data_IF_075754109788
#
_entry.id   IF_075754109788
#
_cell.length_a   1.000
_cell.length_b   1.000
_cell.length_c   1.000
_cell.angle_alpha   90.00
_cell.angle_beta   90.00
_cell.angle_gamma   90.00
#
_symmetry.space_group_name_H-M   'P 1'
#
loop_
_entity.id
_entity.type
_entity.pdbx_description
1 polymer ?
#
# COMPACT_ATOMS: atom_id res chain seq x y z
N UNK A 1 -21.28 -28.71 -29.45
CA UNK A 1 -20.10 -28.97 -30.16
C UNK A 1 -19.23 -29.21 -29.56
N UNK A 2 -18.77 -30.51 -28.94
CA UNK A 2 -17.74 -31.14 -27.99
C UNK A 2 -16.42 -29.92 -29.25
N UNK A 3 -15.46 -29.45 -28.23
CA UNK A 3 -14.33 -28.83 -29.26
C UNK A 3 -13.13 -29.95 -29.18
N UNK A 4 -12.77 -29.52 -30.30
CA UNK A 4 -11.50 -31.10 -30.63
C UNK A 4 -10.23 -31.18 -29.92
N UNK A 5 -10.18 -29.93 -29.19
CA UNK A 5 -9.10 -30.33 -27.85
C UNK A 5 -9.60 -31.24 -26.42
N UNK A 6 -11.12 -31.29 -25.96
CA UNK A 6 -11.59 -32.18 -24.92
C UNK A 6 -11.58 -33.49 -25.60
N UNK A 7 -12.01 -33.65 -26.76
CA UNK A 7 -12.14 -34.75 -27.68
C UNK A 7 -10.42 -35.69 -27.49
N UNK A 8 -9.63 -34.87 -27.51
CA UNK A 8 -7.97 -35.52 -27.48
C UNK A 8 -7.97 -35.88 -25.95
N UNK A 9 -8.05 -34.51 -24.59
CA UNK A 9 -7.86 -34.55 -23.88
C UNK A 9 -8.85 -35.78 -23.26
N UNK A 10 -9.91 -35.98 -23.77
CA UNK A 10 -10.76 -37.27 -22.92
C UNK A 10 -10.07 -38.63 -23.38
N UNK A 11 -9.62 -38.29 -25.13
CA UNK A 11 -8.73 -39.41 -25.22
C UNK A 11 -7.22 -39.94 -24.68
N UNK A 12 -6.33 -38.71 -23.96
CA UNK A 12 -5.04 -38.88 -23.03
C UNK A 12 -5.80 -39.40 -21.90
N UNK A 13 -6.49 -38.73 -21.33
CA UNK A 13 -7.15 -39.45 -20.14
C UNK A 13 -7.69 -40.80 -19.94
N UNK A 14 -8.12 -41.29 -20.91
CA UNK A 14 -8.54 -43.07 -21.17
C UNK A 14 -7.89 -43.56 -21.48
N UNK A 15 -6.89 -43.31 -22.60
CA UNK A 15 -5.90 -43.94 -22.98
C UNK A 15 -4.22 -44.11 -22.53
N UNK A 16 -4.38 -42.97 -21.82
CA UNK A 16 -2.94 -42.95 -21.04
C UNK A 16 -2.62 -44.02 -19.99
N UNK A 17 -1.32 -44.10 -19.93
CA UNK A 17 -0.95 -45.42 -19.30
C UNK A 17 -1.30 -44.94 -17.62
N UNK A 18 -1.97 -45.99 -17.39
CA UNK A 18 -2.60 -46.23 -15.81
C UNK A 18 -1.56 -46.05 -14.86
N UNK A 19 -0.42 -45.93 -15.00
CA UNK A 19 0.50 -46.04 -13.89
C UNK A 19 1.32 -44.91 -13.54
N UNK A 20 1.10 -43.80 -14.65
CA UNK A 20 2.15 -42.74 -14.27
C UNK A 20 1.36 -41.86 -13.46
N UNK A 21 0.63 -41.80 -12.67
CA UNK A 21 0.14 -40.58 -11.47
C UNK A 21 0.27 -39.15 -11.97
N UNK A 22 -0.03 -38.72 -13.32
CA UNK A 22 0.78 -37.61 -14.19
C UNK A 22 -0.34 -37.57 -15.15
N UNK A 23 -0.98 -36.51 -15.01
CA UNK A 23 -1.65 -35.83 -15.97
C UNK A 23 -1.17 -34.68 -16.37
N UNK A 24 -0.17 -34.19 -17.79
CA UNK A 24 0.29 -33.14 -18.23
C UNK A 24 -0.62 -32.26 -19.00
N UNK A 25 -1.11 -31.53 -19.12
CA UNK A 25 -2.09 -30.69 -19.74
C UNK A 25 -1.78 -29.09 -20.45
N UNK A 26 -0.78 -28.61 -20.62
CA UNK A 26 -0.55 -27.26 -20.75
C UNK A 26 -1.04 -26.99 -22.23
N UNK A 27 -1.37 -25.58 -22.57
CA UNK A 27 -1.77 -25.62 -23.69
C UNK A 27 -2.85 -26.08 -24.66
N UNK A 28 -3.68 -26.68 -24.19
CA UNK A 28 -4.61 -27.21 -24.61
C UNK A 28 -6.37 -26.53 -25.22
N UNK A 29 -5.77 -25.68 -24.97
CA UNK A 29 -7.42 -24.51 -25.14
C UNK A 29 -8.38 -24.75 -24.41
N UNK A 30 -8.06 -25.26 -23.20
CA UNK A 30 -9.40 -25.34 -22.74
C UNK A 30 -9.82 -24.25 -21.55
N UNK A 31 -11.35 -24.26 -21.90
CA UNK A 31 -12.32 -23.13 -20.72
C UNK A 31 -12.63 -23.36 -20.06
N UNK A 32 -12.72 -25.07 -19.81
CA UNK A 32 -12.98 -25.95 -18.41
C UNK A 32 -12.54 -26.86 -18.06
N UNK A 33 -12.47 -27.30 -16.90
CA UNK A 33 -12.07 -28.73 -16.17
C UNK A 33 -12.78 -30.08 -16.84
N UNK A 34 -12.30 -31.27 -17.52
CA UNK A 34 -13.62 -31.89 -17.42
C UNK A 34 -14.11 -32.54 -16.42
N UNK A 35 -15.61 -32.78 -16.41
CA UNK A 35 -15.90 -33.81 -15.57
C UNK A 35 -14.95 -35.32 -14.99
N UNK A 36 -14.91 -36.14 -16.37
CA UNK A 36 -13.73 -37.36 -15.81
C UNK A 36 -12.78 -36.90 -15.82
N UNK A 37 -11.98 -36.32 -14.90
CA UNK A 37 -11.10 -36.12 -14.47
C UNK A 37 -11.50 -36.14 -13.10
N UNK A 38 -12.50 -35.90 -12.29
CA UNK A 38 -13.36 -36.05 -11.08
C UNK A 38 -13.03 -37.70 -10.50
N UNK A 39 -12.25 -38.77 -11.96
CA UNK A 39 -12.32 -40.15 -11.20
C UNK A 39 -11.12 -40.42 -11.06
N UNK A 40 -10.16 -39.21 -11.52
CA UNK A 40 -8.87 -39.65 -11.15
C UNK A 40 -8.09 -39.60 -10.29
N UNK A 41 -8.66 -39.93 -8.69
CA UNK A 41 -8.48 -39.39 -7.61
C UNK A 41 -7.04 -39.87 -6.97
N UNK A 42 -6.18 -40.72 -7.81
CA UNK A 42 -4.97 -41.50 -7.77
C UNK A 42 -4.26 -40.55 -8.42
N UNK A 43 -4.52 -39.21 -9.05
CA UNK A 43 -3.47 -38.23 -9.85
C UNK A 43 -2.72 -37.70 -8.63
N UNK A 44 -1.17 -37.45 -8.61
CA UNK A 44 -0.21 -36.87 -8.12
C UNK A 44 -0.22 -35.91 -8.63
N UNK A 45 -0.09 -36.00 -10.01
CA UNK A 45 0.55 -34.68 -10.66
C UNK A 45 -0.49 -33.87 -11.53
N UNK A 46 -0.67 -32.84 -11.32
CA UNK A 46 -1.68 -32.42 -12.62
C UNK A 46 -1.33 -31.32 -13.11
N UNK A 47 -1.28 -30.92 -14.42
CA UNK A 47 -0.58 -29.60 -15.07
C UNK A 47 -1.93 -29.38 -15.81
N UNK A 48 -2.09 -27.88 -15.79
CA UNK A 48 -3.34 -27.52 -16.44
C UNK A 48 -3.48 -26.08 -17.39
N UNK A 49 -1.47 -25.60 -16.83
CA UNK A 49 -1.32 -24.32 -17.37
C UNK A 49 -1.24 -23.83 -18.60
N UNK A 50 -1.32 -22.63 -19.19
CA UNK A 50 -1.27 -22.46 -20.56
C UNK A 50 -2.68 -22.47 -20.96
N UNK A 51 -3.63 -22.57 -20.48
CA UNK A 51 -4.96 -22.98 -21.13
C UNK A 51 -6.12 -21.75 -20.82
N UNK A 52 -7.32 -21.55 -20.70
CA UNK A 52 -8.08 -20.65 -20.91
C UNK A 52 -9.19 -20.94 -19.69
N UNK A 53 -8.87 -21.27 -18.61
CA UNK A 53 -9.96 -21.71 -17.63
C UNK A 53 -9.98 -20.08 -17.17
N UNK A 54 -11.64 -19.90 -16.31
CA UNK A 54 -11.90 -19.00 -15.70
C UNK A 54 -11.92 -19.07 -14.45
N UNK A 55 -13.14 -20.57 -14.18
CA UNK A 55 -13.20 -21.11 -13.36
C UNK A 55 -12.61 -22.57 -12.67
N UNK A 56 -12.49 -23.03 -11.46
CA UNK A 56 -12.37 -24.53 -11.45
C UNK A 56 -13.75 -25.29 -10.84
N UNK A 57 -14.08 -26.00 -11.27
CA UNK A 57 -15.12 -26.84 -10.81
C UNK A 57 -14.65 -27.84 -9.23
N UNK A 58 -15.86 -27.79 -8.06
CA UNK A 58 -15.60 -27.95 -7.22
C UNK A 58 -14.96 -29.53 -6.82
N UNK A 59 -15.19 -30.70 -7.78
CA UNK A 59 -14.71 -31.76 -7.89
C UNK A 59 -13.29 -31.54 -7.29
N UNK A 60 -12.37 -30.76 -8.09
CA UNK A 60 -10.93 -30.72 -8.33
C UNK A 60 -10.32 -30.95 -6.43
N UNK A 61 -11.08 -30.60 -5.48
CA UNK A 61 -11.13 -31.47 -3.98
C UNK A 61 -11.41 -32.67 -4.01
N UNK A 62 -11.74 -33.37 -4.75
CA UNK A 62 -12.15 -34.98 -4.66
C UNK A 62 -10.64 -35.43 -5.09
N UNK A 63 -9.06 -34.93 -5.79
CA UNK A 63 -8.13 -35.50 -6.09
C UNK A 63 -7.15 -35.08 -5.05
N UNK A 64 -7.67 -35.57 -3.67
CA UNK A 64 -6.85 -35.78 -2.26
C UNK A 64 -5.32 -36.38 -2.43
N UNK A 65 -4.71 -36.96 -3.45
CA UNK A 65 -3.78 -37.71 -3.80
C UNK A 65 -2.61 -36.77 -4.75
N UNK A 66 -3.15 -35.41 -5.04
CA UNK A 66 -2.07 -35.04 -5.59
C UNK A 66 -1.46 -33.71 -4.71
N UNK A 67 0.24 -34.15 -5.24
CA UNK A 67 1.07 -33.50 -4.43
C UNK A 67 1.53 -32.07 -5.43
N UNK A 68 0.95 -31.87 -6.81
CA UNK A 68 1.64 -30.95 -7.66
C UNK A 68 0.37 -30.55 -8.44
N UNK A 69 -0.10 -29.28 -8.69
CA UNK A 69 -0.89 -28.74 -9.23
C UNK A 69 -0.69 -27.13 -9.79
N UNK A 70 -0.35 -27.78 -11.54
CA UNK A 70 -0.33 -26.13 -12.08
C UNK A 70 -1.51 -25.87 -12.71
N UNK A 71 -1.61 -24.56 -12.48
CA UNK A 71 -2.49 -23.47 -13.10
C UNK A 71 -2.20 -22.61 -13.20
N UNK A 72 -1.15 -21.81 -13.65
CA UNK A 72 -0.46 -20.61 -14.20
C UNK A 72 -1.01 -20.50 -15.37
N UNK A 73 -0.81 -19.39 -15.94
CA UNK A 73 -0.88 -18.90 -17.45
C UNK A 73 -2.49 -18.95 -17.81
N UNK A 74 -3.34 -19.28 -16.10
CA UNK A 74 -4.76 -18.79 -17.31
C UNK A 74 -5.76 -17.34 -16.35
N UNK A 75 -6.84 -17.90 -17.07
CA UNK A 75 -8.18 -17.03 -16.18
C UNK A 75 -8.29 -16.84 -15.23
N UNK A 76 -8.10 -17.52 -14.01
CA UNK A 76 -9.24 -18.22 -12.85
C UNK A 76 -8.88 -16.96 -12.00
N UNK A 77 -10.37 -16.08 -11.72
CA UNK A 77 -11.13 -15.11 -11.45
C UNK A 77 -11.04 -15.83 -9.43
N UNK A 78 -11.25 -16.94 -9.68
CA UNK A 78 -11.74 -17.53 -8.26
C UNK A 78 -11.28 -18.36 -8.04
N UNK A 79 -11.42 -19.62 -7.46
CA UNK A 79 -10.64 -20.83 -6.30
C UNK A 79 -11.89 -21.45 -5.78
N UNK A 80 -12.31 -22.63 -6.04
CA UNK A 80 -13.59 -23.64 -5.13
C UNK A 80 -12.87 -23.14 -3.75
N UNK A 81 -14.54 -23.21 -2.43
CA UNK A 81 -13.35 -24.41 -1.71
C UNK A 81 -12.76 -25.40 -1.12
N UNK A 82 -13.73 -26.27 -2.30
CA UNK A 82 -13.10 -27.75 -2.16
C UNK A 82 -11.56 -28.13 -2.58
N UNK A 83 -10.99 -26.69 -3.04
CA UNK A 83 -9.20 -27.00 -3.10
C UNK A 83 -8.65 -27.11 -1.82
N UNK A 84 -8.92 -26.68 -0.80
CA UNK A 84 -9.04 -27.28 0.65
C UNK A 84 -8.80 -28.53 0.87
N UNK A 85 -9.48 -29.37 0.61
CA UNK A 85 -9.71 -31.14 0.47
C UNK A 85 -8.19 -31.85 0.11
N UNK A 86 -7.33 -30.72 -0.68
CA UNK A 86 -6.36 -31.47 -1.62
C UNK A 86 -4.78 -31.78 -0.01
N UNK A 87 -5.53 -32.52 0.82
CA UNK A 87 -4.66 -32.89 2.04
C UNK A 87 -2.87 -33.33 2.02
N UNK A 88 -2.90 -33.72 0.45
CA UNK A 88 -1.49 -34.10 -0.07
C UNK A 88 -0.49 -33.38 -0.89
N UNK A 89 -1.02 -32.28 -1.12
CA UNK A 89 -0.76 -31.04 -1.97
C UNK A 89 1.07 -30.26 -1.56
N UNK A 90 1.54 -30.36 -2.11
CA UNK A 90 2.68 -29.69 -1.62
C UNK A 90 3.32 -28.83 -2.69
N UNK A 91 3.08 -28.68 -3.88
CA UNK A 91 3.08 -27.60 -4.53
C UNK A 91 2.22 -26.99 -5.48
N UNK A 92 1.80 -26.04 -5.54
CA UNK A 92 0.77 -25.12 -5.93
C UNK A 92 1.37 -23.31 -7.01
N UNK A 93 0.89 -23.59 -8.03
CA UNK A 93 1.27 -22.79 -9.32
C UNK A 93 0.15 -22.04 -9.36
N UNK A 94 -0.40 -20.94 -9.05
CA UNK A 94 -1.47 -20.20 -9.48
C UNK A 94 -1.15 -18.76 -10.16
N UNK A 95 0.09 -18.94 -10.64
CA UNK A 95 0.35 -17.11 -11.14
C UNK A 95 0.21 -16.86 -12.78
N UNK A 96 0.48 -15.90 -12.97
CA UNK A 96 -0.83 -14.84 -14.09
C UNK A 96 -2.00 -15.93 -14.32
N UNK A 97 -2.88 -15.57 -13.44
CA UNK A 97 -3.70 -15.64 -13.11
C UNK A 97 -4.62 -14.21 -12.70
N UNK A 98 -5.94 -14.18 -12.62
CA UNK A 98 -6.55 -12.56 -12.54
C UNK A 98 -7.34 -12.98 -10.75
N UNK A 99 -6.83 -13.45 -10.22
CA UNK A 99 -7.16 -13.68 -8.67
C UNK A 99 -6.97 -12.57 -7.80
N UNK A 100 -8.37 -12.44 -7.34
CA UNK A 100 -7.75 -11.01 -6.35
C UNK A 100 -7.85 -11.54 -4.54
N UNK A 101 -7.96 -13.08 -4.65
CA UNK A 101 -8.43 -13.54 -3.14
C UNK A 101 -8.45 -14.87 -3.73
N UNK A 102 -7.94 -15.39 -2.22
CA UNK A 102 -7.99 -16.96 -2.17
C UNK A 102 -8.68 -18.01 -1.21
N UNK A 103 -10.02 -18.92 -1.57
CA UNK A 103 -10.71 -19.13 -0.73
C UNK A 103 -9.50 -19.44 0.96
N UNK A 104 -10.48 -19.08 1.92
CA UNK A 104 -10.12 -19.74 3.32
C UNK A 104 -9.60 -20.71 4.11
N UNK A 105 -10.84 -22.05 3.03
CA UNK A 105 -10.46 -23.51 3.24
C UNK A 105 -8.61 -23.95 2.47
N UNK A 106 -7.63 -22.41 1.79
CA UNK A 106 -6.74 -23.18 1.40
C UNK A 106 -5.54 -23.11 2.75
N UNK A 107 -6.32 -22.85 3.68
CA UNK A 107 -5.43 -22.90 5.08
C UNK A 107 -5.23 -23.94 5.79
N UNK A 108 -5.95 -25.19 5.34
CA UNK A 108 -6.25 -26.07 5.68
C UNK A 108 -5.30 -27.13 4.87
N UNK A 109 -4.67 -26.96 4.02
CA UNK A 109 -3.47 -27.42 2.93
C UNK A 109 -2.20 -27.79 3.81
N UNK A 110 -1.94 -28.66 5.30
CA UNK A 110 -0.55 -28.89 6.43
C UNK A 110 0.17 -29.03 5.70
N UNK A 111 0.23 -29.51 4.19
CA UNK A 111 1.49 -30.11 3.24
C UNK A 111 2.18 -29.26 2.43
N UNK A 112 1.27 -28.14 2.22
CA UNK A 112 1.63 -27.05 1.23
C UNK A 112 2.67 -26.19 1.26
N UNK A 113 4.23 -26.91 0.71
CA UNK A 113 5.05 -25.95 0.88
C UNK A 113 5.29 -24.71 0.37
N UNK A 114 5.19 -24.69 -0.92
CA UNK A 114 5.75 -23.94 -1.99
C UNK A 114 3.64 -23.21 -2.72
N UNK A 115 3.78 -22.29 -2.81
CA UNK A 115 2.48 -21.67 -3.84
C UNK A 115 3.01 -20.12 -4.28
N UNK A 116 2.65 -20.78 -5.89
CA UNK A 116 2.91 -19.39 -6.41
C UNK A 116 1.49 -18.43 -6.60
N UNK A 117 1.62 -16.95 -6.50
CA UNK A 117 0.68 -16.07 -7.19
C UNK A 117 0.98 -14.73 -7.54
N UNK A 118 2.49 -15.30 -8.00
CA UNK A 118 2.73 -13.91 -9.22
C UNK A 118 2.06 -13.80 -10.04
N UNK A 119 2.12 -12.56 -10.81
CA UNK A 119 1.35 -12.26 -11.58
C UNK A 119 -0.30 -11.96 -11.23
N UNK A 120 -0.81 -12.09 -10.66
CA UNK A 120 -1.94 -11.55 -10.07
C UNK A 120 -2.45 -10.79 -9.40
N UNK A 121 -4.22 -9.60 -9.49
CA UNK A 121 -4.15 -8.61 -8.80
C UNK A 121 -4.58 -8.89 -7.70
N UNK A 122 -4.02 -9.57 -6.63
CA UNK A 122 -4.07 -9.77 -5.09
C UNK A 122 -4.19 -8.51 -4.31
N UNK A 123 -4.87 -8.74 -3.62
CA UNK A 123 -5.37 -7.84 -2.30
C UNK A 123 -3.99 -7.25 -1.72
N UNK A 124 -4.17 -5.91 -1.25
CA UNK A 124 -2.60 -5.49 -0.57
C UNK A 124 -2.01 -6.53 0.78
N UNK A 125 -3.23 -6.98 1.24
CA UNK A 125 -3.40 -7.85 2.37
C UNK A 125 -2.74 -9.03 2.03
N UNK A 126 -2.70 -9.40 1.43
CA UNK A 126 -2.91 -11.11 0.82
C UNK A 126 -1.76 -11.09 -0.06
N UNK A 127 -1.08 -10.28 -0.73
CA UNK A 127 -0.02 -9.54 -1.36
C UNK A 127 1.43 -9.77 0.08
N UNK A 128 0.79 -8.76 0.64
CA UNK A 128 1.51 -8.76 2.08
C UNK A 128 1.84 -9.65 2.78
N UNK A 129 0.86 -10.73 2.66
CA UNK A 129 1.11 -12.18 3.28
C UNK A 129 1.66 -13.06 2.78
N UNK A 130 2.04 -13.24 1.39
CA UNK A 130 2.00 -14.11 0.43
C UNK A 130 4.12 -13.56 0.65
N UNK A 131 4.17 -12.06 0.46
CA UNK A 131 6.01 -11.89 0.34
C UNK A 131 6.34 -12.25 1.61
N UNK A 132 5.75 -12.38 2.88
CA UNK A 132 6.39 -12.78 4.69
C UNK A 132 6.52 -14.41 4.51
N UNK A 133 6.10 -15.15 3.14
CA UNK A 133 6.09 -16.45 3.29
C UNK A 133 4.47 -17.63 3.67
N UNK A 134 4.71 -19.12 3.21
CA UNK A 134 3.23 -19.76 3.29
C UNK A 134 2.76 -19.17 4.84
N UNK A 135 3.33 -19.72 5.74
CA UNK A 135 2.65 -19.37 7.02
C UNK A 135 2.43 -17.91 7.29
N UNK A 136 2.24 -17.03 7.43
CA UNK A 136 1.75 -15.22 7.57
C UNK A 136 0.65 -15.43 6.14
N UNK A 137 0.59 -16.40 4.95
CA UNK A 137 -0.38 -16.44 4.42
C UNK A 137 -1.77 -17.33 4.62
N UNK A 138 -1.45 -18.54 5.51
CA UNK A 138 -2.38 -19.36 5.83
C UNK A 138 -2.93 -18.43 7.08
N UNK A 139 -2.11 -18.52 8.19
CA UNK A 139 -2.43 -17.16 9.24
C UNK A 139 -3.66 -16.18 8.72
N UNK A 140 -3.43 -15.08 7.27
CA UNK A 140 -3.83 -14.59 6.91
C UNK A 140 -5.22 -14.99 6.44
N UNK A 141 -5.46 -16.04 5.44
CA UNK A 141 -6.67 -16.81 4.95
C UNK A 141 -7.19 -16.80 6.38
N UNK A 142 -6.82 -17.72 7.37
CA UNK A 142 -7.44 -18.07 9.08
C UNK A 142 -8.37 -17.04 9.18
N UNK A 143 -7.10 -15.74 9.26
CA UNK A 143 -7.85 -14.39 9.82
C UNK A 143 -9.23 -13.95 9.21
N UNK A 144 -9.50 -14.17 7.90
CA UNK A 144 -10.01 -13.62 6.93
C UNK A 144 -11.40 -14.45 7.10
N UNK A 145 -11.50 -15.86 7.86
CA UNK A 145 -12.79 -16.93 8.20
C UNK A 145 -13.60 -15.92 9.45
N UNK A 146 -12.76 -15.09 10.39
CA UNK A 146 -13.41 -14.01 10.88
C UNK A 146 -14.47 -13.01 10.11
N UNK A 147 -15.50 -12.31 11.12
CA UNK A 147 -16.28 -11.08 10.12
C UNK A 147 -14.74 -9.97 9.84
N UNK A 148 -15.74 -9.99 8.17
CA UNK A 148 -14.92 -8.99 7.50
C UNK A 148 -15.84 -7.77 7.48
N UNK A 149 -14.79 -6.47 6.94
CA UNK A 149 -15.74 -5.14 6.71
C UNK A 149 -14.91 -4.81 5.46
N UNK A 150 -15.47 -3.91 5.06
CA UNK A 150 -15.15 -3.22 4.19
C UNK A 150 -14.64 -2.16 4.01
N UNK A 151 -13.31 -1.97 3.44
CA UNK A 151 -12.45 -0.71 3.73
C UNK A 151 -12.33 -0.04 2.75
N UNK A 152 -12.64 1.39 2.64
CA UNK A 152 -12.80 2.61 1.90
C UNK A 152 -11.66 3.38 1.86
N UNK A 153 -10.28 2.84 1.97
CA UNK A 153 -9.22 4.00 2.56
C UNK A 153 -8.40 4.05 1.35
N UNK A 154 -7.23 5.46 0.82
CA UNK A 154 -6.63 5.08 -0.02
C UNK A 154 -5.77 6.36 0.89
N UNK A 155 -4.40 6.09 -0.14
CA UNK A 155 -3.00 7.33 0.26
C UNK A 155 -3.32 8.51 -0.40
N UNK A 156 -3.42 9.36 -0.17
CA UNK A 156 -3.03 10.81 -1.44
C UNK A 156 -1.59 11.79 -0.46
N UNK A 157 -0.76 11.55 -1.85
CA UNK A 157 0.81 11.76 -1.35
C UNK A 157 0.80 13.53 -1.89
N UNK A 158 1.35 14.48 -1.35
CA UNK A 158 1.31 15.83 -1.50
C UNK A 158 2.65 16.19 -1.77
N UNK A 159 3.84 15.93 -2.85
CA UNK A 159 4.64 16.50 -3.38
C UNK A 159 4.88 17.89 -3.83
N UNK A 160 5.97 18.82 -3.50
CA UNK A 160 6.42 19.63 -4.55
C UNK A 160 7.62 20.63 -3.44
N UNK A 161 7.94 21.59 -4.08
CA UNK A 161 9.06 22.57 -3.83
C UNK A 161 8.12 23.05 -1.94
N UNK A 162 9.81 23.55 -1.26
CA UNK A 162 9.34 24.74 -0.35
C UNK A 162 8.14 25.36 -0.21
N UNK A 163 6.96 25.32 0.96
CA UNK A 163 6.29 27.00 0.22
C UNK A 163 5.24 26.99 -0.56
N UNK A 164 5.01 25.51 -1.75
CA UNK A 164 4.25 25.76 -2.43
C UNK A 164 2.65 26.02 -2.12
N UNK A 165 2.22 26.01 -0.43
CA UNK A 165 1.11 26.16 -0.44
C UNK A 165 0.41 24.57 -0.50
N UNK A 166 1.09 23.31 0.43
CA UNK A 166 0.79 21.66 0.32
C UNK A 166 -0.42 21.84 1.70
N UNK A 167 0.31 22.46 2.24
CA UNK A 167 -0.78 22.38 3.65
C UNK A 167 -1.87 23.18 4.12
N UNK A 168 -1.74 24.46 2.93
CA UNK A 168 -2.60 25.27 2.88
C UNK A 168 -4.12 24.42 1.89
N UNK A 169 -3.17 23.89 1.06
CA UNK A 169 -4.07 22.90 -0.06
C UNK A 169 -4.62 21.65 0.52
N UNK A 170 -4.25 21.35 1.63
CA UNK A 170 -4.95 19.89 2.57
C UNK A 170 -5.84 20.66 3.89
N UNK A 171 -5.80 21.82 3.56
CA UNK A 171 -6.86 22.65 4.81
C UNK A 171 -8.05 22.93 3.95
N UNK A 172 -7.93 23.08 2.46
CA UNK A 172 -8.98 22.99 1.86
C UNK A 172 -9.67 22.38 1.09
N UNK A 173 -8.90 21.00 1.31
CA UNK A 173 -9.86 19.75 0.84
C UNK A 173 -10.60 19.75 2.14
N UNK A 174 -10.04 19.40 3.19
CA UNK A 174 -10.57 18.86 4.12
C UNK A 174 -11.68 20.34 4.80
N UNK A 175 -11.92 21.21 3.97
CA UNK A 175 -13.06 22.22 4.03
C UNK A 175 -12.81 23.28 5.50
N UNK A 176 -11.63 22.96 5.82
CA UNK A 176 -11.51 24.00 7.22
C UNK A 176 -11.20 25.41 6.63
N UNK A 177 -11.11 26.44 7.99
CA UNK A 177 -11.03 27.75 7.61
C UNK A 177 -9.52 28.14 6.98
N UNK A 178 -9.60 29.29 6.61
CA UNK A 178 -8.54 29.63 6.35
C UNK A 178 -7.51 29.87 7.61
N UNK A 179 -6.01 29.48 7.15
CA UNK A 179 -4.79 30.49 8.03
C UNK A 179 -3.96 30.44 7.26
N UNK A 180 -3.00 31.45 7.30
CA UNK A 180 -1.30 31.28 7.13
C UNK A 180 -0.90 30.03 7.81
N UNK A 181 0.28 29.13 7.27
CA UNK A 181 0.71 28.01 8.09
C UNK A 181 2.39 28.71 7.66
N UNK A 182 3.18 28.24 8.72
CA UNK A 182 4.91 28.40 9.04
C UNK A 182 5.17 26.86 8.32
N UNK A 183 6.25 27.38 7.76
CA UNK A 183 6.86 26.34 6.34
C UNK A 183 6.61 24.58 7.82
N UNK A 184 6.12 23.91 7.01
CA UNK A 184 6.24 22.41 7.39
C UNK A 184 7.04 21.66 7.47
N UNK A 185 7.66 21.61 8.86
CA UNK A 185 8.44 20.71 9.13
C UNK A 185 8.16 19.45 9.38
N UNK A 186 8.67 18.61 8.98
CA UNK A 186 8.84 16.92 8.73
C UNK A 186 7.43 16.45 7.82
N UNK A 187 6.48 15.53 8.52
CA UNK A 187 5.20 15.38 7.82
C UNK A 187 3.94 15.11 8.44
N UNK A 188 2.63 15.38 7.97
CA UNK A 188 1.36 15.78 8.43
C UNK A 188 0.50 14.77 7.72
N UNK A 189 0.13 13.69 8.60
CA UNK A 189 -1.21 12.77 8.18
C UNK A 189 -2.34 12.94 8.68
N UNK A 190 -3.02 13.58 7.16
CA UNK A 190 -4.52 13.67 7.33
C UNK A 190 -5.60 13.13 6.98
N UNK A 191 -6.18 12.52 7.21
CA UNK A 191 -8.31 12.04 7.34
C UNK A 191 -8.81 12.97 6.01
N UNK A 192 -9.21 12.43 5.35
CA UNK A 192 -9.51 14.18 4.09
C UNK A 192 -11.11 13.10 3.15
N UNK A 193 -12.15 12.90 3.58
CA UNK A 193 -13.41 12.23 3.41
C UNK A 193 -13.85 12.66 1.78
N UNK A 194 -13.98 11.80 1.08
CA UNK A 194 -14.29 12.30 0.04
C UNK A 194 -15.50 11.24 -0.59
N UNK A 195 -16.29 11.28 -1.46
CA UNK A 195 -16.96 10.44 -2.25
C UNK A 195 -16.78 10.32 -3.52
N UNK A 196 -17.24 8.77 -3.90
CA UNK A 196 -17.24 8.43 -5.21
C UNK A 196 -17.93 8.85 -5.99
N UNK A 197 -17.49 9.59 -7.28
CA UNK A 197 -18.14 10.30 -8.29
C UNK A 197 -18.84 9.26 -9.11
N UNK A 198 -18.29 7.83 -9.14
CA UNK A 198 -19.11 7.18 -10.20
C UNK A 198 -20.84 6.49 -9.44
N UNK A 199 -20.63 6.44 -8.32
CA UNK A 199 -22.10 6.02 -8.02
C UNK A 199 -22.78 7.56 -7.43
N UNK A 200 -24.06 7.10 -7.44
CA UNK A 200 -24.94 8.55 -7.73
C UNK A 200 -24.91 8.53 -5.92
N UNK A 201 -25.32 10.32 -6.07
CA UNK A 201 -25.03 11.13 -5.25
C UNK A 201 -25.84 10.41 -3.76
N UNK A 202 -26.78 9.87 -3.78
CA UNK A 202 -27.64 9.41 -2.65
C UNK A 202 -27.32 8.04 -2.13
N UNK A 203 -26.10 7.46 -2.53
CA UNK A 203 -25.68 6.40 -1.99
C UNK A 203 -24.28 6.01 -2.33
N UNK A 204 -23.78 7.37 -2.32
CA UNK A 204 -21.98 7.75 -2.76
C UNK A 204 -21.26 6.46 -1.38
N UNK A 205 -20.46 5.86 -1.85
CA UNK A 205 -18.67 5.59 -1.05
C UNK A 205 -18.19 6.26 -0.84
N UNK A 206 -18.25 6.88 0.57
CA UNK A 206 -17.22 7.36 1.23
C UNK A 206 -15.94 6.89 1.27
N UNK A 207 -14.87 7.69 0.62
CA UNK A 207 -13.52 7.51 0.83
C UNK A 207 -12.91 8.11 1.81
N UNK A 208 -12.25 7.53 2.47
CA UNK A 208 -11.17 8.64 2.93
C UNK A 208 -9.99 8.25 3.17
N UNK A 209 -9.29 9.42 2.37
CA UNK A 209 -7.99 9.80 2.01
C UNK A 209 -6.84 9.72 3.30
N UNK A 210 -5.86 9.44 3.20
CA UNK A 210 -4.61 9.52 4.44
C UNK A 210 -3.41 10.47 3.54
N UNK A 211 -3.82 11.45 4.12
CA UNK A 211 -2.95 13.20 3.33
C UNK A 211 -1.58 12.90 3.80
N UNK A 212 -0.58 12.47 3.33
CA UNK A 212 0.67 12.79 3.34
C UNK A 212 0.61 14.12 3.01
N UNK A 213 1.36 15.56 3.87
CA UNK A 213 1.82 16.54 3.76
C UNK A 213 2.98 16.28 3.54
N UNK A 214 4.27 16.75 3.06
CA UNK A 214 5.48 16.93 3.03
C UNK A 214 6.01 18.22 3.24
N UNK A 215 7.33 18.29 4.24
CA UNK A 215 8.12 19.94 4.15
C UNK A 215 8.55 19.64 3.22
N UNK A 216 8.43 20.95 2.21
CA UNK A 216 9.19 20.96 0.85
C UNK A 216 10.56 20.71 1.08
N UNK A 217 11.21 21.08 2.15
CA UNK A 217 12.91 21.55 2.45
C UNK A 217 13.54 20.17 1.53
N UNK A 218 14.51 20.97 0.95
CA UNK A 218 15.47 19.68 0.12
C UNK A 218 15.88 19.31 1.02
N UNK A 219 16.05 19.08 2.06
CA UNK A 219 16.87 18.71 3.49
C UNK A 219 16.09 17.47 3.79
N UNK A 220 14.71 17.32 3.26
CA UNK A 220 13.68 16.43 3.85
C UNK A 220 13.40 15.45 2.69
N UNK A 221 13.56 15.46 1.61
CA UNK A 221 13.68 15.17 0.45
C UNK A 221 14.26 13.63 0.55
N UNK A 222 15.09 12.95 1.26
CA UNK A 222 15.49 12.06 1.63
C UNK A 222 14.37 10.77 2.16
N UNK A 223 14.29 11.88 3.55
CA UNK A 223 12.92 11.22 4.01
C UNK A 223 11.63 11.15 3.67
N UNK A 224 10.95 11.61 2.50
CA UNK A 224 10.25 11.63 1.89
C UNK A 224 10.16 10.11 1.08
N UNK A 225 11.15 9.59 0.60
CA UNK A 225 11.65 8.14 -0.15
C UNK A 225 11.01 6.96 1.16
N UNK A 226 10.73 7.32 2.27
CA UNK A 226 10.67 6.03 3.33
C UNK A 226 8.81 5.85 2.86
N UNK A 227 8.09 6.92 2.40
CA UNK A 227 6.52 7.06 2.60
C UNK A 227 5.83 6.86 0.89
N UNK A 228 6.87 6.63 0.18
CA UNK A 228 6.20 6.64 -1.02
C UNK A 228 5.54 4.85 -1.08
N UNK A 229 4.85 4.63 -0.80
CA UNK A 229 4.10 3.59 -1.48
C UNK A 229 2.91 3.60 -2.62
N UNK A 230 2.95 2.77 -3.33
CA UNK A 230 1.88 2.51 -4.27
C UNK A 230 0.87 1.80 -3.34
N UNK A 231 -0.67 1.33 -3.47
CA UNK A 231 -1.18 2.43 -4.13
C UNK A 231 -1.64 3.59 -3.78
N UNK A 232 -1.19 5.07 -3.92
CA UNK A 232 -1.62 6.01 -3.79
C UNK A 232 -2.09 7.30 -4.95
N UNK A 233 -2.90 8.31 -4.40
CA UNK A 233 -3.07 9.65 -5.39
C UNK A 233 -1.94 9.94 -5.37
N UNK A 234 -0.93 11.02 -6.03
CA UNK A 234 -0.06 11.87 -6.16
C UNK A 234 -0.62 13.16 -6.40
N UNK A 235 -0.33 14.09 -5.72
CA UNK A 235 -0.50 15.72 -6.12
C UNK A 235 1.18 16.13 -5.86
N UNK A 236 1.06 16.58 -7.48
CA UNK A 236 2.41 17.46 -7.81
C UNK A 236 2.23 18.89 -7.41
N UNK A 237 2.22 19.37 -6.53
CA UNK A 237 2.32 21.23 -6.12
C UNK A 237 3.25 21.96 -6.43
N UNK A 238 2.73 23.02 -7.07
CA UNK A 238 3.74 24.10 -7.39
C UNK A 238 3.23 25.37 -7.55
N UNK A 239 4.01 26.58 -7.66
CA UNK A 239 3.91 27.63 -7.52
C UNK A 239 3.87 28.68 -8.69
N UNK A 240 2.64 29.22 -9.58
CA UNK A 240 2.99 29.46 -10.94
C UNK A 240 3.54 30.47 -10.95
N UNK A 241 4.14 31.62 -9.92
CA UNK A 241 4.68 32.51 -9.85
C UNK A 241 6.26 32.68 -10.37
N UNK A 242 6.47 31.45 -9.60
CA UNK A 242 7.87 30.87 -10.11
C UNK A 242 8.43 30.01 -10.90
N UNK A 243 7.22 29.28 -11.52
CA UNK A 243 7.57 28.68 -12.74
C UNK A 243 7.91 27.39 -12.81
N UNK A 244 7.59 26.50 -13.68
CA UNK A 244 7.48 24.60 -13.50
C UNK A 244 8.79 24.27 -13.34
N UNK A 245 9.70 24.86 -14.33
CA UNK A 245 11.50 24.65 -13.98
C UNK A 245 11.50 24.73 -12.56
N UNK A 246 11.17 26.17 -11.95
CA UNK A 246 12.12 26.17 -10.72
C UNK A 246 11.20 25.50 -9.37
N UNK A 247 9.94 25.18 -9.83
CA UNK A 247 9.11 24.20 -8.77
C UNK A 247 9.49 22.71 -8.86
N UNK A 248 10.18 22.63 -9.75
CA UNK A 248 10.79 20.93 -9.97
C UNK A 248 9.67 20.10 -10.69
N UNK A 249 8.56 20.65 -11.27
CA UNK A 249 7.60 19.45 -11.07
C UNK A 249 8.14 18.69 -12.25
N UNK A 250 9.02 18.59 -13.22
CA UNK A 250 9.48 17.57 -13.87
C UNK A 250 10.26 16.32 -13.14
N UNK A 251 10.97 16.71 -11.99
CA UNK A 251 11.60 16.32 -10.96
C UNK A 251 11.02 15.39 -11.08
N UNK A 252 9.65 15.77 -9.95
CA UNK A 252 9.23 14.87 -8.78
C UNK A 252 8.30 14.47 -9.42
N UNK A 253 7.54 14.21 -11.27
CA UNK A 253 6.96 13.40 -11.66
C UNK A 253 8.13 11.69 -11.64
N UNK A 254 9.07 12.69 -12.12
CA UNK A 254 9.89 11.58 -12.76
C UNK A 254 10.96 10.61 -11.42
N UNK A 255 10.63 11.35 -10.17
CA UNK A 255 10.99 10.53 -8.90
C UNK A 255 9.72 9.55 -8.85
N UNK A 256 8.75 10.21 -8.60
CA UNK A 256 7.51 9.19 -8.66
C UNK A 256 7.55 8.26 -9.44
N UNK A 257 7.76 8.36 -10.87
CA UNK A 257 7.45 7.30 -11.85
C UNK A 257 8.54 6.46 -11.28
N UNK A 258 9.94 6.82 -11.05
CA UNK A 258 10.82 5.42 -11.57
C UNK A 258 10.69 4.78 -9.74
N UNK A 259 9.88 5.38 -8.44
CA UNK A 259 9.76 4.08 -7.53
C UNK A 259 8.82 3.68 -7.93
N UNK A 260 7.21 4.09 -8.96
CA UNK A 260 5.63 4.24 -8.88
C UNK A 260 5.79 3.97 -10.28
N UNK A 261 5.72 2.87 -11.18
CA UNK A 261 5.83 3.05 -12.85
C UNK A 261 4.58 3.43 -13.14
N UNK A 262 3.62 2.77 -12.01
CA UNK A 262 1.84 2.74 -12.42
C UNK A 262 1.14 4.01 -11.34
N UNK A 263 2.24 4.86 -10.88
CA UNK A 263 1.81 6.53 -9.88
C UNK A 263 0.19 6.87 -11.01
N UNK A 264 -0.51 7.38 -10.47
CA UNK A 264 -1.47 8.30 -10.78
C UNK A 264 -1.35 9.02 -10.49
N UNK A 265 -0.70 10.70 -11.71
CA UNK A 265 -0.35 11.78 -10.58
C UNK A 265 -1.43 13.14 -11.39
N UNK A 266 -1.42 14.08 -10.03
CA UNK A 266 -2.51 15.39 -10.77
C UNK A 266 -1.45 16.66 -10.59
N UNK A 267 -1.19 17.51 -11.32
CA UNK A 267 -0.21 18.01 -11.31
C UNK A 267 -1.11 19.83 -10.76
N UNK A 268 -0.98 19.90 -9.59
CA UNK A 268 -1.52 21.40 -8.99
C UNK A 268 -0.79 22.13 -9.45
N UNK A 269 -1.50 23.37 -9.89
CA UNK A 269 -0.76 24.88 -9.54
C UNK A 269 -1.55 25.57 -8.30
N UNK A 270 -1.18 26.41 -7.79
CA UNK A 270 -1.65 27.01 -6.25
C UNK A 270 -1.07 28.03 -6.42
N UNK A 271 -1.33 28.89 -5.49
CA UNK A 271 -1.18 30.90 -5.32
C UNK A 271 -1.30 31.76 -6.66
N UNK A 272 -2.22 31.52 -7.94
CA UNK A 272 -2.32 32.12 -9.27
C UNK A 272 -3.35 33.33 -9.15
N UNK A 273 -3.60 33.68 -7.71
CA UNK A 273 -4.36 35.00 -7.27
C UNK A 273 -5.04 36.22 -8.36
N UNK A 274 -6.23 36.60 -8.79
CA UNK A 274 -6.85 37.73 -9.75
C UNK A 274 -5.42 38.68 -9.73
N UNK A 275 -5.07 38.63 -10.99
CA UNK A 275 -3.77 39.22 -11.53
C UNK A 275 -2.31 38.90 -11.86
N UNK A 276 -2.42 37.44 -11.30
CA UNK A 276 -1.20 36.85 -11.21
C UNK A 276 -1.14 36.13 -12.68
N UNK A 277 0.44 36.03 -12.73
CA UNK A 277 0.75 34.74 -13.73
C UNK A 277 -0.15 33.39 -13.76
N UNK A 278 -0.81 33.63 -15.42
CA UNK A 278 -1.76 32.16 -15.17
C UNK A 278 -0.62 31.15 -15.37
N UNK A 279 -0.90 29.75 -14.76
CA UNK A 279 -0.46 28.89 -14.43
C UNK A 279 0.35 28.26 -16.04
N UNK A 280 0.87 28.63 -16.44
CA UNK A 280 1.33 28.79 -17.89
C UNK A 280 2.84 27.24 -17.68
N UNK A 281 2.25 25.78 -18.05
CA UNK A 281 3.29 24.74 -18.07
C UNK A 281 3.18 24.17 -19.13
N UNK A 282 4.27 23.12 -19.88
CA UNK A 282 3.92 22.62 -21.02
C UNK A 282 3.56 21.44 -20.80
N UNK A 283 2.07 21.33 -20.78
CA UNK A 283 1.15 20.64 -20.64
C UNK A 283 1.13 19.20 -21.27
N UNK A 284 1.46 19.77 -22.89
CA UNK A 284 2.29 18.55 -24.00
C UNK A 284 3.12 17.69 -24.36
N UNK A 285 4.44 18.30 -23.44
CA UNK A 285 5.55 17.93 -23.43
C UNK A 285 5.60 17.05 -22.15
N UNK A 286 5.15 17.29 -20.88
CA UNK A 286 4.83 16.21 -19.92
C UNK A 286 3.95 15.61 -20.39
N UNK A 287 2.72 15.57 -21.12
CA UNK A 287 1.96 14.14 -21.12
C UNK A 287 2.64 13.41 -22.45
N UNK A 288 3.81 14.06 -23.38
CA UNK A 288 4.62 13.24 -24.29
C UNK A 288 5.69 12.38 -23.30
N UNK A 289 6.26 12.84 -22.67
CA UNK A 289 7.21 12.32 -21.60
C UNK A 289 6.72 11.29 -20.90
N UNK A 290 5.48 11.30 -19.79
CA UNK A 290 5.14 10.52 -19.14
C UNK A 290 3.78 9.65 -19.50
N UNK A 291 3.66 10.16 -20.20
CA UNK A 291 1.98 9.58 -20.62
C UNK A 291 0.54 10.29 -19.86
N UNK A 292 -0.31 9.87 -20.45
CA UNK A 292 -1.81 10.18 -19.87
C UNK A 292 -2.35 9.27 -18.72
N UNK A 293 -1.47 7.97 -18.97
CA UNK A 293 -1.83 6.90 -18.02
C UNK A 293 -1.37 7.50 -16.73
N UNK A 294 -0.08 7.74 -16.63
CA UNK A 294 0.66 9.01 -15.27
C UNK A 294 -0.12 10.04 -15.25
N UNK A 295 -0.16 11.14 -15.87
CA UNK A 295 -0.84 12.27 -15.73
C UNK A 295 -1.99 12.14 -15.95
N UNK A 296 -2.50 12.75 -15.17
CA UNK A 296 -4.57 12.04 -14.95
C UNK A 296 -5.01 13.76 -15.09
N UNK A 297 -4.03 15.09 -15.07
CA UNK A 297 -4.42 15.88 -15.09
C UNK A 297 -3.98 17.18 -14.30
N UNK A 298 -4.34 18.17 -15.35
CA UNK A 298 -3.55 19.49 -14.63
C UNK A 298 -4.54 20.37 -13.66
N UNK A 299 -4.29 21.15 -12.49
CA UNK A 299 -5.45 21.67 -11.76
C UNK A 299 -5.18 23.14 -11.82
N UNK A 300 -5.75 24.37 -11.31
CA UNK A 300 -5.56 26.04 -10.85
C UNK A 300 -6.42 25.66 -9.60
N UNK A 301 -5.83 25.82 -8.72
CA UNK A 301 -6.45 26.03 -6.85
C UNK A 301 -6.29 27.22 -6.45
N UNK A 302 -7.10 27.86 -5.93
CA UNK A 302 -6.90 29.33 -5.09
C UNK A 302 -7.55 28.27 -3.73
N UNK A 303 -6.41 28.30 -2.86
CA UNK A 303 -6.61 27.59 -1.64
C UNK A 303 -7.49 28.88 -0.22
N UNK A 304 -7.13 30.03 -0.76
CA UNK A 304 -7.57 31.00 -0.03
C UNK A 304 -8.80 31.47 -0.32
N UNK A 305 -10.15 31.19 0.45
CA UNK A 305 -11.29 31.94 0.04
C UNK A 305 -11.21 32.97 -0.43
N UNK A 306 -12.29 33.50 -2.00
CA UNK A 306 -13.00 34.85 -1.72
C UNK A 306 -14.15 35.31 -0.80
N UNK A 307 -13.68 36.90 -1.46
CA UNK A 307 -14.85 37.40 -0.50
C UNK A 307 -16.01 36.85 0.01
N UNK A 308 -16.80 35.89 -0.82
CA UNK A 308 -18.02 34.59 -0.87
C UNK A 308 -17.44 33.48 -0.01
N UNK A 309 -16.28 33.47 0.43
CA UNK A 309 -15.97 32.52 1.03
C UNK A 309 -15.56 31.14 -0.08
N UNK A 310 -15.86 31.19 -1.07
CA UNK A 310 -15.46 30.46 -2.20
C UNK A 310 -13.90 30.36 -2.64
N UNK A 311 -13.95 28.33 -2.95
CA UNK A 311 -12.47 28.47 -3.45
C UNK A 311 -11.82 28.06 -4.76
N UNK A 312 -11.86 28.68 -5.42
CA UNK A 312 -11.57 27.87 -7.34
C UNK A 312 -11.02 26.86 -7.27
N UNK A 313 -11.20 26.08 -7.89
CA UNK A 313 -10.85 24.94 -8.19
C UNK A 313 -10.43 23.77 -7.40
N UNK A 314 -11.07 23.66 -5.95
CA UNK A 314 -10.67 22.91 -5.07
C UNK A 314 -11.94 21.67 -5.17
N UNK A 315 -13.08 22.22 -5.73
CA UNK A 315 -14.05 21.34 -5.86
C UNK A 315 -14.06 20.49 -7.16
N UNK A 316 -13.37 20.83 -8.07
CA UNK A 316 -12.89 20.28 -9.13
C UNK A 316 -11.82 19.22 -8.92
N UNK A 317 -10.82 19.55 -8.41
CA UNK A 317 -9.56 19.07 -7.82
C UNK A 317 -10.36 17.55 -6.88
N UNK A 318 -11.02 17.83 -5.70
CA UNK A 318 -11.54 16.73 -4.96
C UNK A 318 -12.02 15.88 -5.54
N UNK A 319 -13.13 16.37 -6.42
CA UNK A 319 -13.54 15.02 -7.65
C UNK A 319 -12.75 14.21 -8.40
N UNK A 320 -11.58 15.12 -8.73
CA UNK A 320 -10.63 14.32 -9.62
C UNK A 320 -9.99 13.36 -8.49
N UNK A 321 -9.57 13.41 -7.82
CA UNK A 321 -9.02 12.91 -6.52
C UNK A 321 -9.28 11.68 -6.06
N UNK A 322 -10.98 12.00 -5.95
CA UNK A 322 -12.13 10.85 -5.54
C UNK A 322 -12.40 9.56 -6.34
N UNK A 323 -12.08 10.20 -8.05
CA UNK A 323 -12.44 9.66 -9.07
C UNK A 323 -10.86 8.39 -9.16
N UNK A 324 -9.94 9.18 -8.75
CA UNK A 324 -8.56 8.27 -9.10
C UNK A 324 -8.50 7.38 -8.35
N UNK A 325 -8.96 7.46 -6.82
CA UNK A 325 -8.61 7.20 -5.53
C UNK A 325 -9.72 5.62 -5.70
N UNK A 326 -11.03 6.00 -6.18
CA UNK A 326 -12.17 5.08 -6.31
C UNK A 326 -11.64 3.78 -7.58
N UNK A 327 -10.56 3.83 -8.32
CA UNK A 327 -10.14 2.98 -9.25
C UNK A 327 -8.84 2.34 -8.83
N UNK A 328 -8.24 3.01 -7.24
CA UNK A 328 -7.32 1.64 -6.42
C UNK A 328 -7.60 0.82 -6.09
N UNK A 329 -6.84 -0.20 -5.96
CA UNK A 329 -7.06 -1.71 -5.63
C UNK A 329 -7.61 -1.65 -4.02
N UNK A 330 -7.16 -0.63 -3.64
CA UNK A 330 -6.64 -0.60 -1.74
C UNK A 330 -8.50 -0.12 -1.75
N UNK A 331 -8.98 0.64 -2.22
CA UNK A 331 -10.34 1.04 -2.19
C UNK A 331 -11.32 0.01 -2.44
N UNK A 332 -12.33 -0.63 -1.07
CA UNK A 332 -13.50 -1.51 -1.14
C UNK A 332 -13.18 -3.22 -1.06
N UNK A 333 -12.00 -2.98 0.12
CA UNK A 333 -10.93 -4.39 -0.10
C UNK A 333 -12.08 -4.61 1.35
N UNK A 334 -11.84 -6.07 1.12
CA UNK A 334 -12.57 -6.62 2.41
C UNK A 334 -11.38 -6.96 3.35
N UNK A 335 -11.04 -6.41 4.75
CA UNK A 335 -10.60 -6.57 5.94
C UNK A 335 -10.80 -7.16 7.13
N UNK A 336 -10.43 -8.16 7.76
CA UNK A 336 -10.58 -8.75 9.05
C UNK A 336 -11.14 -7.58 9.92
N UNK A 337 -11.81 -7.66 10.37
CA UNK A 337 -12.81 -6.88 11.13
C UNK A 337 -11.90 -6.14 12.63
N UNK A 338 -11.63 -7.33 13.48
CA UNK A 338 -10.60 -7.05 14.43
C UNK A 338 -9.43 -6.39 14.26
N UNK A 339 -9.29 -6.90 13.07
CA UNK A 339 -7.46 -6.07 12.29
C UNK A 339 -7.93 -4.24 12.37
N UNK A 340 -9.19 -4.03 11.34
CA UNK A 340 -9.48 -2.58 11.62
C UNK A 340 -9.66 -1.83 13.15
N UNK A 341 -10.26 -2.70 13.97
CA UNK A 341 -10.81 -2.08 15.65
C UNK A 341 -9.66 -1.80 16.26
N UNK A 342 -8.40 -2.66 16.09
CA UNK A 342 -7.19 -2.56 16.52
C UNK A 342 -6.49 -1.50 16.07
N UNK A 343 -6.17 -1.11 14.86
CA UNK A 343 -5.77 0.02 14.03
C UNK A 343 -6.37 1.27 14.80
N UNK A 344 -7.62 1.33 14.38
CA UNK A 344 -8.20 2.22 15.17
C UNK A 344 -7.88 2.09 16.71
N UNK A 345 -7.83 1.92 17.36
CA UNK A 345 -7.35 1.55 19.11
C UNK A 345 -6.30 2.16 18.94
N UNK A 346 -5.42 2.00 18.04
CA UNK A 346 -3.82 1.98 18.66
C UNK A 346 -3.59 3.76 18.14
N UNK A 347 -4.23 4.02 16.72
CA UNK A 347 -4.66 5.51 16.55
C UNK A 347 -5.07 6.43 17.42
N UNK A 348 -6.45 5.82 18.00
CA UNK A 348 -6.88 6.51 19.50
C UNK A 348 -6.13 6.55 20.35
N UNK A 349 -5.36 6.23 20.75
CA UNK A 349 -4.61 5.85 22.22
C UNK A 349 -3.34 7.02 21.76
N UNK A 350 -3.39 7.93 20.30
CA UNK A 350 -2.56 9.19 20.37
C UNK A 350 -1.43 9.08 20.88
N UNK A 351 -0.47 8.05 21.04
CA UNK A 351 1.00 7.76 21.28
C UNK A 351 1.84 7.76 19.95
N UNK A 352 2.50 8.38 20.05
CA UNK A 352 3.23 8.15 19.10
C UNK A 352 4.35 6.66 18.86
N UNK A 353 4.76 5.74 19.72
CA UNK A 353 4.89 4.38 19.66
C UNK A 353 4.48 4.02 20.69
N UNK A 354 4.72 2.52 20.32
CA UNK A 354 4.12 1.77 22.15
C UNK A 354 5.03 0.22 21.92
N UNK A 355 5.78 0.05 22.83
CA UNK A 355 6.57 -1.46 23.05
C UNK A 355 5.72 -2.38 21.98
N UNK A 356 6.24 -3.34 21.79
CA UNK A 356 5.66 -4.20 21.16
C UNK A 356 4.47 -5.31 21.68
N UNK A 357 5.22 -5.72 23.19
CA UNK A 357 4.56 -6.35 23.99
C UNK A 357 2.95 -5.47 24.36
N UNK A 358 2.91 -4.41 24.45
CA UNK A 358 1.67 -3.76 24.57
C UNK A 358 0.88 -3.81 23.46
N UNK A 359 1.15 -3.89 21.88
CA UNK A 359 0.99 -3.75 20.86
C UNK A 359 0.24 -5.34 20.96
N UNK A 360 0.69 -6.23 21.33
CA UNK A 360 0.27 -7.72 21.39
C UNK A 360 -0.61 -7.77 22.52
N UNK A 361 -0.69 -7.51 23.61
CA UNK A 361 -1.45 -7.49 24.76
C UNK A 361 -2.97 -6.81 24.03
N UNK A 362 -3.00 -5.50 23.71
CA UNK A 362 -4.13 -4.99 22.73
C UNK A 362 -4.57 -6.19 21.80
N UNK A 363 -3.99 -6.56 20.88
CA UNK A 363 -4.22 -7.78 19.77
C UNK A 363 -4.88 -8.75 20.82
N UNK A 364 -4.52 -9.04 21.91
CA UNK A 364 -5.08 -10.34 22.35
C UNK A 364 -6.26 -9.99 23.03
N UNK A 365 -6.44 -9.27 23.92
CA UNK A 365 -7.67 -8.31 24.23
C UNK A 365 -8.96 -8.48 23.31
N UNK A 366 -8.04 -8.42 21.99
CA UNK A 366 -9.37 -8.46 20.79
C UNK A 366 -9.04 -9.79 20.02
N UNK A 367 -8.79 -10.64 21.06
CA UNK A 367 -8.97 -12.38 20.66
C UNK A 367 -7.96 -12.78 19.43
N UNK A 368 -7.28 -11.88 19.07
CA UNK A 368 -5.90 -12.46 18.22
C UNK A 368 -4.99 -12.86 18.78
N UNK A 369 -4.93 -14.04 18.53
CA UNK A 369 -3.18 -14.80 19.42
C UNK A 369 -2.31 -14.30 18.83
N UNK A 370 -1.04 -14.82 19.48
CA UNK A 370 0.17 -14.37 19.21
C UNK A 370 1.11 -14.18 17.80
N UNK A 371 0.16 -15.68 16.87
CA UNK A 371 0.62 -15.71 15.50
C UNK A 371 -0.01 -14.56 14.20
N UNK A 372 -1.52 -14.20 15.25
CA UNK A 372 -2.07 -13.29 13.91
C UNK A 372 -1.94 -11.96 14.33
N UNK A 373 -1.22 -11.97 15.88
CA UNK A 373 -0.84 -10.84 16.26
C UNK A 373 0.53 -10.03 15.37
N UNK A 374 1.72 -11.06 15.51
CA UNK A 374 3.00 -10.95 14.74
C UNK A 374 2.36 -10.45 13.44
N UNK A 375 1.98 -11.26 12.31
CA UNK A 375 1.03 -11.09 11.01
C UNK A 375 0.32 -9.48 11.23
N UNK A 376 -0.74 -9.05 11.73
CA UNK A 376 -1.22 -7.69 12.47
C UNK A 376 -0.18 -6.83 12.30
N UNK A 377 0.62 -7.28 12.78
CA UNK A 377 2.15 -5.57 12.77
C UNK A 377 2.93 -5.93 11.52
N UNK A 378 3.33 -6.94 11.53
CA UNK A 378 3.71 -7.28 9.80
C UNK A 378 2.95 -6.69 8.55
N UNK A 379 1.88 -7.32 8.40
CA UNK A 379 1.16 -6.32 7.17
C UNK A 379 0.93 -5.05 7.38
N UNK A 380 0.77 -4.57 8.81
CA UNK A 380 0.50 -2.89 8.98
C UNK A 380 2.15 -2.39 9.21
N UNK A 381 2.92 -2.97 9.21
CA UNK A 381 4.23 -2.25 8.56
C UNK A 381 4.26 -1.92 7.38
N UNK A 382 4.21 -2.86 6.37
CA UNK A 382 4.31 -3.45 4.98
C UNK A 382 3.77 -2.16 4.46
N UNK A 383 2.13 -2.22 5.15
CA UNK A 383 1.00 -1.53 4.55
C UNK A 383 0.85 0.24 4.93
N UNK A 384 2.30 0.10 5.85
CA UNK A 384 2.26 1.78 5.97
C UNK A 384 1.31 2.29 7.13
N UNK A 385 0.82 0.98 7.63
CA UNK A 385 -0.36 2.07 8.86
C UNK A 385 0.51 2.40 10.07
N UNK A 386 1.72 1.83 10.85
CA UNK A 386 2.59 1.88 11.46
C UNK A 386 4.09 1.26 10.90
N UNK A 387 5.31 1.28 12.04
CA UNK A 387 6.81 0.86 11.56
C UNK A 387 7.04 0.02 12.60
N UNK A 388 7.57 -1.09 12.34
CA UNK A 388 7.81 -2.12 12.59
C UNK A 388 9.50 -2.66 12.26
N UNK A 389 10.53 -3.05 13.26
CA UNK A 389 11.66 -3.88 12.85
C UNK A 389 11.66 -5.08 13.53
N UNK A 390 11.52 -6.09 13.28
CA UNK A 390 11.55 -7.29 13.51
C UNK A 390 12.51 -8.13 13.55
N UNK A 391 13.44 -7.74 12.70
CA UNK A 391 14.68 -7.94 12.62
C UNK A 391 15.93 -7.52 13.07
N UNK A 392 15.52 -6.12 13.75
CA UNK A 392 16.79 -5.13 14.20
C UNK A 392 16.76 -5.14 15.48
N UNK A 393 18.04 -5.80 16.30
CA UNK A 393 18.10 -6.04 17.75
C UNK A 393 17.82 -5.13 18.44
N UNK A 394 17.97 -3.42 17.94
CA UNK A 394 17.30 -2.22 19.09
C UNK A 394 16.30 -2.01 18.81
N UNK A 395 14.97 -2.22 17.83
CA UNK A 395 14.22 -1.46 16.95
C UNK A 395 13.04 -2.41 17.42
N UNK A 396 13.37 -3.82 17.34
CA UNK A 396 12.25 -4.84 17.65
C UNK A 396 10.84 -4.81 18.55
N UNK A 397 11.53 -4.06 19.39
CA UNK A 397 10.60 -4.18 20.88
C UNK A 397 9.75 -2.76 20.58
N UNK A 398 9.94 -2.17 19.77
CA UNK A 398 9.37 -0.57 19.51
C UNK A 398 8.34 -0.22 18.27
N UNK A 399 6.96 -0.33 18.62
CA UNK A 399 6.39 -0.40 17.04
C UNK A 399 6.23 1.53 17.23
N UNK A 400 6.68 1.82 15.90
CA UNK A 400 6.22 3.85 16.09
C UNK A 400 4.52 3.33 15.14
N UNK A 401 3.95 4.24 16.04
CA UNK A 401 1.95 4.63 15.07
C UNK A 401 2.29 5.70 14.71
N UNK A 402 3.38 6.93 14.40
CA UNK A 402 3.20 8.00 14.30
C UNK A 402 4.34 8.30 13.57
N UNK A 403 4.28 8.22 11.99
CA UNK A 403 5.44 7.93 11.15
C UNK A 403 6.11 10.06 11.34
N UNK A 404 4.53 10.69 11.35
CA UNK A 404 4.95 11.87 11.54
C UNK A 404 6.31 12.35 12.62
N UNK A 405 5.96 11.80 13.99
CA UNK A 405 6.57 11.50 14.89
C UNK A 405 8.40 11.35 14.85
N UNK A 406 8.39 10.53 13.97
CA UNK A 406 10.17 9.57 14.02
C UNK A 406 10.43 10.85 12.80
N UNK A 407 9.92 11.42 11.65
CA UNK A 407 10.26 12.17 10.95
C UNK A 407 10.31 13.67 11.39
N UNK A 408 9.80 13.91 12.62
CA UNK A 408 10.18 15.95 13.09
C UNK A 408 11.17 15.28 13.99
N UNK A 409 11.77 14.06 14.70
CA UNK A 409 12.96 13.72 15.30
C UNK A 409 14.02 13.90 14.48
N UNK A 410 14.00 13.22 13.19
CA UNK A 410 14.85 13.47 12.22
C UNK A 410 15.31 15.22 11.56
N UNK A 411 14.23 15.25 11.29
CA UNK A 411 14.05 16.97 10.94
C UNK A 411 15.11 18.10 12.18
N UNK A 412 14.99 17.93 13.29
CA UNK A 412 15.72 18.61 14.42
C UNK A 412 17.44 18.29 14.21
N UNK A 413 17.94 17.17 13.99
CA UNK A 413 18.98 16.77 13.25
C UNK A 413 19.76 17.37 12.29
N UNK A 414 18.81 17.33 11.08
CA UNK A 414 19.17 18.19 9.87
C UNK A 414 19.05 19.42 9.88
N UNK A 415 18.24 20.63 10.57
CA UNK A 415 18.14 21.51 10.49
C UNK A 415 19.13 22.57 11.56
N UNK A 416 19.70 21.62 12.50
CA UNK A 416 21.12 21.90 13.15
C UNK A 416 21.79 22.97 12.71
N UNK A 417 21.84 23.95 12.69
CA UNK A 417 22.70 24.86 12.23
C UNK A 417 24.58 24.55 12.72
N UNK A 418 24.05 24.48 14.25
CA UNK A 418 26.06 23.55 14.68
C UNK A 418 26.69 22.39 14.06
N UNK A 419 25.27 21.80 13.93
CA UNK A 419 25.74 20.50 12.96
C UNK A 419 26.35 20.90 11.58
N UNK A 420 25.69 21.66 10.87
CA UNK A 420 26.03 22.18 9.61
C UNK A 420 27.30 23.33 9.52
N UNK A 421 27.65 23.66 10.42
CA UNK A 421 28.78 24.52 10.76
C UNK A 421 29.60 24.10 10.88
N UNK A 422 30.01 22.85 11.51
CA UNK A 422 30.93 21.26 11.46
C UNK A 422 30.91 20.78 10.28
N UNK A 423 30.36 20.53 8.96
CA UNK A 423 30.61 19.60 8.20
C UNK A 423 29.94 18.60 8.30
N UNK A 424 28.75 18.67 8.79
CA UNK A 424 27.67 17.26 9.05
C UNK A 424 28.19 16.51 9.91
N UNK A 425 29.47 17.11 11.24
CA UNK A 425 30.12 16.17 12.28
C UNK A 425 29.22 16.13 13.40
N UNK A 426 28.58 15.41 13.92
CA UNK A 426 27.74 15.58 15.29
C UNK A 426 28.10 14.89 16.29
N UNK A 427 28.18 14.79 17.38
CA UNK A 427 28.21 14.46 18.67
C UNK A 427 26.97 13.47 19.14
N UNK A 428 27.01 12.63 19.69
CA UNK A 428 25.54 11.98 20.05
C UNK A 428 25.10 12.55 21.38
N UNK A 429 26.12 13.51 21.82
CA UNK A 429 25.37 14.41 23.12
C UNK A 429 24.89 15.73 22.27
N UNK A 430 25.09 15.69 21.27
CA UNK A 430 24.16 17.04 20.34
C UNK A 430 22.97 16.32 20.25
N UNK A 431 23.03 15.21 19.27
CA UNK A 431 21.43 15.00 18.90
C UNK A 431 21.17 14.20 19.96
N UNK A 432 21.68 14.28 21.23
CA UNK A 432 20.61 14.14 22.76
C UNK A 432 19.80 15.57 22.80
N UNK A 433 21.05 16.69 22.95
CA UNK A 433 20.27 18.13 23.23
C UNK A 433 19.23 18.57 21.64
N UNK A 434 19.22 18.42 20.66
CA UNK A 434 18.23 18.48 19.94
C UNK A 434 16.80 17.82 20.20
N UNK A 435 17.24 16.48 20.78
CA UNK A 435 15.74 16.15 20.72
C UNK A 435 15.11 15.88 22.59
N UNK A 436 16.41 16.37 23.10
CA UNK A 436 15.34 17.17 24.72
C UNK A 436 15.24 19.01 24.83
N UNK A 437 15.37 19.49 23.87
CA UNK A 437 15.97 20.83 24.02
C UNK A 437 14.76 21.46 24.58
N UNK A 438 14.93 21.71 26.24
CA UNK A 438 14.43 22.16 27.15
C UNK A 438 13.58 23.72 26.62
N UNK A 439 13.38 24.35 25.28
CA UNK A 439 13.59 25.63 25.01
C UNK A 439 11.88 25.50 24.07
N UNK A 440 11.73 24.05 23.61
CA UNK A 440 10.38 23.67 23.30
C UNK A 440 9.62 22.84 24.04
N UNK A 441 8.16 23.13 24.25
CA UNK A 441 7.21 22.23 24.74
C UNK A 441 7.42 20.70 25.04
N UNK A 442 7.45 20.79 26.50
CA UNK A 442 7.50 18.95 26.89
C UNK A 442 6.87 17.97 25.76
N UNK A 443 5.32 18.42 25.43
CA UNK A 443 5.05 17.37 24.54
C UNK A 443 5.74 17.30 22.91
N UNK A 444 6.97 17.90 22.81
CA UNK A 444 7.93 18.18 21.21
C UNK A 444 9.25 17.41 21.57
N UNK A 445 9.54 17.32 22.99
CA UNK A 445 10.31 17.26 23.46
C UNK A 445 10.49 15.61 23.80
N UNK A 446 11.96 14.41 23.49
CA UNK A 446 11.90 13.18 23.54
C UNK A 446 12.68 12.60 24.39
N UNK A 447 12.07 11.47 24.92
CA UNK A 447 12.75 10.68 26.48
C UNK A 447 13.67 10.28 25.41
N UNK A 448 14.92 10.78 26.72
CA UNK A 448 16.36 10.44 26.61
C UNK A 448 16.74 8.86 26.24
N UNK A 449 15.91 7.88 27.17
CA UNK A 449 15.89 6.50 26.39
C UNK A 449 15.55 6.09 25.01
N UNK A 450 15.33 6.79 24.61
CA UNK A 450 14.59 6.85 22.70
C UNK A 450 15.55 7.46 21.88
N UNK A 451 16.95 7.88 22.21
CA UNK A 451 18.16 8.91 21.67
C UNK A 451 18.62 7.55 21.26
N UNK A 452 18.71 6.73 21.28
CA UNK A 452 19.58 5.81 20.51
C UNK A 452 18.54 4.85 19.85
N UNK A 453 17.73 4.93 19.62
CA UNK A 453 16.46 4.41 18.70
C UNK A 453 16.68 5.31 17.24
N UNK A 454 16.67 6.50 17.75
CA UNK A 454 16.75 7.88 16.65
C UNK A 454 17.66 7.77 15.88
N UNK A 455 19.39 7.18 16.67
CA UNK A 455 20.33 7.41 15.87
C UNK A 455 20.14 5.91 15.20
N UNK A 456 19.97 4.97 15.69
CA UNK A 456 19.71 3.56 14.91
C UNK A 456 18.84 3.58 13.56
N UNK A 457 17.89 4.40 13.58
CA UNK A 457 16.93 4.52 12.55
C UNK A 457 17.28 5.42 11.53
N UNK A 458 18.10 6.17 11.99
CA UNK A 458 19.42 7.19 10.93
C UNK A 458 20.09 6.53 9.94
N UNK A 459 20.93 5.67 11.11
CA UNK A 459 22.18 4.93 10.43
C UNK A 459 21.20 4.05 9.42
N UNK A 460 20.41 3.23 9.66
CA UNK A 460 19.04 2.55 8.75
C UNK A 460 19.03 3.40 7.51
N UNK A 461 18.22 4.28 7.61
CA UNK A 461 17.93 4.97 6.52
C UNK A 461 19.13 5.66 5.83
N UNK A 462 20.38 5.38 6.22
CA UNK A 462 21.37 6.05 5.11
C UNK A 462 21.36 7.40 5.14
N UNK A 463 21.41 7.79 6.49
CA UNK A 463 21.02 9.58 6.96
C UNK A 463 22.04 9.47 7.43
N UNK A 464 22.91 9.09 8.42
CA UNK A 464 24.07 9.35 8.86
C UNK A 464 24.94 7.65 8.85
N UNK A 465 26.24 8.01 9.62
CA UNK A 465 26.88 7.44 9.49
C UNK A 465 28.09 7.45 10.92
N UNK A 466 28.76 6.58 11.35
CA UNK A 466 29.51 6.95 12.77
C UNK A 466 30.84 7.03 11.84
N UNK A 467 31.60 8.01 12.26
CA UNK A 467 33.33 8.19 11.85
C UNK A 467 34.12 7.89 12.88
#
# INVERSE_FOLDING_TARGET
MKNKAYSGVERQIRDGPIFEQVLDLPGEELFDVPEYLSRLTWLKWLNLSYNQLTTLPAFMGQLVQLDYLDLSHNQLTTLPASMGQLAQLEELDLSHNLLTGLPKTLAQLTRLRDINLDGNPISPELSAAYNEGIGSLFAYLRAQANEQITLNQAKLILIGEGEVGKTCLVDALESLNWREHDTTHGIRIRSIPVIDPRKNKDSGTEITLNGWDFGGQRVYRPTHQLFFSAPAVYLVVWKPREGPQAGFVREWISLVKHREPEAKILVVATHGGPGQRQPDIDRQGLLDLFGKETLRGFFHVENKPDENGGRRGIKELKAAIAGIAATLPEVGRQVPKRWQETRAALEESGRAYMPLTKVFALCRKRGMGDEEARLFVVLSHRLGHLIHYEHDPQLKDMVVLKPDWLATAISFVLDDEETRNAHGLARFSRLSELWDDPVRPEAERYDPALHPLFLRLMERFDLCYRV
#
